data_IF_116159218388
#
_entry.id   IF_116159218388
#
_cell.length_a   1.000
_cell.length_b   1.000
_cell.length_c   1.000
_cell.angle_alpha   90.00
_cell.angle_beta   90.00
_cell.angle_gamma   90.00
#
_symmetry.space_group_name_H-M   'P 1'
#
loop_
_entity.id
_entity.type
_entity.pdbx_description
1 polymer ?
#
# COMPACT_ATOMS: atom_id res chain seq x y z
N UNK A 1 2.44 10.26 -17.95
CA UNK A 1 0.40 9.78 -18.04
C UNK A 1 0.24 11.19 -17.52
N UNK A 2 -1.08 11.74 -18.27
CA UNK A 2 -1.86 12.82 -17.98
C UNK A 2 -2.20 12.90 -16.35
N UNK A 3 -1.89 14.01 -15.40
CA UNK A 3 -2.27 14.42 -14.61
C UNK A 3 -3.76 14.61 -14.80
N UNK A 4 -4.81 14.60 -14.16
CA UNK A 4 -6.42 15.09 -14.29
C UNK A 4 -7.32 15.49 -13.57
N UNK A 5 -7.30 16.35 -12.90
CA UNK A 5 -8.09 16.65 -11.37
C UNK A 5 -9.11 17.10 -12.02
N UNK A 6 -10.74 16.88 -11.29
CA UNK A 6 -11.43 17.88 -11.47
C UNK A 6 -12.53 18.07 -9.51
N UNK A 7 -12.70 19.00 -8.89
CA UNK A 7 -13.85 19.15 -8.03
C UNK A 7 -14.31 20.15 -7.80
N UNK A 8 -15.31 19.57 -7.26
CA UNK A 8 -16.58 20.36 -6.61
C UNK A 8 -16.53 20.05 -4.72
N UNK A 9 -16.66 21.39 -4.16
CA UNK A 9 -17.07 21.21 -2.99
C UNK A 9 -17.48 22.12 -2.54
N UNK A 10 -18.89 22.16 -1.23
CA UNK A 10 -19.17 23.49 -0.60
C UNK A 10 -19.02 23.34 1.18
N UNK A 11 -18.86 24.00 1.50
CA UNK A 11 -18.89 24.25 3.43
C UNK A 11 -20.24 24.92 3.48
N UNK A 12 -21.04 24.43 4.34
CA UNK A 12 -22.61 24.95 5.08
C UNK A 12 -22.03 24.50 6.56
N UNK A 13 -22.21 26.11 6.97
CA UNK A 13 -22.07 26.03 8.76
C UNK A 13 -20.31 24.99 9.34
N UNK A 14 -20.89 24.43 9.96
CA UNK A 14 -19.83 23.88 10.52
C UNK A 14 -19.47 22.48 9.57
N UNK A 15 -20.11 22.32 8.68
CA UNK A 15 -19.75 21.04 7.66
C UNK A 15 -19.37 21.33 6.31
N UNK A 16 -18.89 20.72 5.75
CA UNK A 16 -18.10 20.73 4.46
C UNK A 16 -18.39 18.97 3.57
N UNK A 17 -17.90 19.04 2.31
CA UNK A 17 -18.16 17.91 1.66
C UNK A 17 -17.59 18.40 0.20
N UNK A 18 -16.77 17.86 -0.19
CA UNK A 18 -16.27 17.91 -1.56
C UNK A 18 -16.46 16.29 -2.68
N UNK A 19 -16.35 16.26 -4.21
CA UNK A 19 -16.51 14.96 -4.87
C UNK A 19 -15.59 15.76 -5.91
N UNK A 20 -14.34 14.54 -5.98
CA UNK A 20 -13.02 15.13 -7.18
C UNK A 20 -13.51 13.91 -8.11
N UNK A 21 -13.12 14.02 -9.02
CA UNK A 21 -12.68 13.30 -10.04
C UNK A 21 -11.32 13.45 -10.31
N UNK A 22 -10.42 12.61 -10.72
CA UNK A 22 -8.98 12.95 -10.79
C UNK A 22 -8.14 11.20 -11.19
N UNK A 23 -6.90 11.72 -11.97
CA UNK A 23 -6.09 10.47 -11.96
C UNK A 23 -4.61 11.21 -11.61
N UNK A 24 -4.40 11.10 -10.06
CA UNK A 24 -3.35 10.98 -9.64
C UNK A 24 -3.26 10.11 -8.75
N UNK A 25 -1.82 10.38 -7.75
CA UNK A 25 -1.29 9.39 -6.50
C UNK A 25 -2.18 9.68 -5.98
N UNK A 26 -3.20 8.20 -5.18
CA UNK A 26 -3.77 8.39 -4.25
C UNK A 26 -3.25 7.80 -2.62
N UNK A 27 -2.77 8.08 -1.52
CA UNK A 27 -2.31 7.40 -0.47
C UNK A 27 -2.98 7.93 0.75
N UNK A 28 -3.45 6.61 1.73
CA UNK A 28 -4.21 7.06 2.93
C UNK A 28 -2.73 6.86 4.25
N UNK A 29 -3.10 7.87 4.70
CA UNK A 29 -2.01 8.10 5.39
C UNK A 29 -0.72 8.50 5.04
N UNK A 30 0.27 9.92 6.12
CA UNK A 30 1.33 10.30 5.32
C UNK A 30 2.38 9.80 6.15
N UNK A 31 2.85 9.23 4.62
CA UNK A 31 4.08 8.63 5.45
C UNK A 31 5.45 8.80 4.63
N UNK A 32 6.53 8.26 4.87
CA UNK A 32 7.72 8.41 3.85
C UNK A 32 7.71 7.62 3.12
N UNK A 33 7.44 6.24 2.84
CA UNK A 33 8.01 5.46 2.19
C UNK A 33 6.52 4.93 1.12
N UNK A 34 4.99 5.55 1.26
CA UNK A 34 4.32 4.90 1.15
C UNK A 34 3.57 4.38 2.11
N UNK A 35 2.17 4.44 1.77
CA UNK A 35 1.58 3.55 2.71
C UNK A 35 1.03 2.39 2.72
N UNK A 36 1.41 1.68 4.14
CA UNK A 36 1.01 -0.43 3.92
C UNK A 36 -0.93 -0.58 3.83
N UNK A 37 -1.40 1.45 3.76
CA UNK A 37 -2.81 0.61 3.54
C UNK A 37 -3.32 0.52 1.87
N UNK A 38 -3.22 1.71 1.47
CA UNK A 38 -3.41 2.16 0.25
C UNK A 38 -2.49 3.27 -0.49
N UNK A 39 -1.61 2.69 -1.36
CA UNK A 39 -0.77 3.75 -2.17
C UNK A 39 -0.67 3.61 -3.77
N UNK A 40 -1.22 4.49 -4.55
CA UNK A 40 -1.12 4.99 -5.83
C UNK A 40 0.08 5.17 -6.65
N UNK A 41 0.66 6.01 -5.87
CA UNK A 41 1.49 7.30 -6.07
C UNK A 41 2.85 7.01 -7.14
N UNK A 42 3.15 5.57 -7.13
CA UNK A 42 3.79 5.13 -8.17
C UNK A 42 2.92 5.05 -9.22
N UNK A 43 2.05 4.17 -9.67
CA UNK A 43 1.15 4.23 -10.71
C UNK A 43 -0.22 4.81 -10.26
N UNK A 44 -0.20 6.26 -11.15
CA UNK A 44 -1.45 6.95 -10.66
C UNK A 44 -3.19 6.36 -11.27
N UNK A 45 -3.59 6.32 -10.58
CA UNK A 45 -4.96 5.84 -10.80
C UNK A 45 -6.46 6.43 -11.18
N UNK A 46 -7.10 6.71 -12.39
CA UNK A 46 -8.51 6.63 -11.88
C UNK A 46 -9.28 6.68 -10.89
N UNK A 47 -9.99 7.99 -10.09
CA UNK A 47 -11.10 7.56 -8.60
C UNK A 47 -11.49 8.50 -8.64
N UNK A 48 -13.15 8.32 -8.28
CA UNK A 48 -13.98 9.20 -7.78
C UNK A 48 -14.02 9.01 -5.92
N UNK A 49 -13.72 10.36 -5.83
CA UNK A 49 -13.74 10.25 -4.10
C UNK A 49 -14.61 11.27 -3.60
N UNK A 50 -15.64 11.10 -2.33
CA UNK A 50 -16.48 11.40 -2.06
C UNK A 50 -15.84 11.98 -0.25
N UNK A 51 -15.78 13.26 -0.26
CA UNK A 51 -15.43 13.61 1.11
C UNK A 51 -16.75 14.31 2.05
N UNK A 52 -16.84 14.06 3.35
CA UNK A 52 -17.70 14.68 3.78
C UNK A 52 -17.06 14.80 5.33
N UNK A 53 -17.11 16.32 5.83
CA UNK A 53 -15.89 16.22 6.68
C UNK A 53 -16.57 17.60 7.97
N UNK A 54 -16.71 17.34 9.00
CA UNK A 54 -16.41 18.53 10.18
C UNK A 54 -15.27 19.15 11.38
N UNK A 55 -15.67 19.94 11.89
CA UNK A 55 -14.49 19.84 12.71
C UNK A 55 -13.56 18.19 13.38
N UNK A 56 -14.45 17.27 13.93
CA UNK A 56 -14.13 15.82 14.40
C UNK A 56 -14.25 14.85 13.80
N UNK A 57 -15.11 14.86 12.47
CA UNK A 57 -14.87 13.50 11.66
C UNK A 57 -14.84 14.09 10.09
N UNK A 58 -14.32 13.25 9.41
CA UNK A 58 -14.31 12.82 8.04
C UNK A 58 -14.15 12.23 8.00
N UNK A 59 -15.09 11.48 7.02
CA UNK A 59 -15.68 10.43 6.15
C UNK A 59 -15.42 10.61 4.83
N UNK A 60 -14.17 9.45 4.21
CA UNK A 60 -13.81 9.57 2.91
C UNK A 60 -14.54 8.54 1.71
N UNK A 61 -15.20 8.47 1.03
CA UNK A 61 -15.22 6.94 0.02
C UNK A 61 -14.63 7.25 -1.30
N UNK A 62 -13.75 6.37 -1.70
CA UNK A 62 -13.01 6.35 -2.48
C UNK A 62 -12.98 5.35 -3.73
N UNK A 63 -13.82 5.40 -5.06
CA UNK A 63 -13.89 4.46 -6.04
C UNK A 63 -12.62 4.57 -6.91
N UNK A 64 -11.66 3.79 -6.54
CA UNK A 64 -10.67 3.98 -7.62
C UNK A 64 -10.24 2.61 -8.52
N UNK A 65 -10.18 2.99 -10.31
CA UNK A 65 -10.60 1.88 -11.10
C UNK A 65 -8.64 1.36 -11.06
N UNK A 66 -8.63 0.21 -10.71
CA UNK A 66 -7.02 -0.13 -10.30
C UNK A 66 -6.89 -0.73 -11.71
N UNK A 67 -7.75 -1.64 -12.46
CA UNK A 67 -7.33 -1.54 -14.22
C UNK A 67 -8.93 -1.97 -14.55
N UNK A 68 -8.98 -2.63 -16.31
CA UNK A 68 -10.01 -2.53 -16.59
C UNK A 68 -10.88 -4.16 -15.93
N UNK A 69 -11.96 -3.65 -15.48
CA UNK A 69 -13.24 -4.71 -14.63
C UNK A 69 -12.44 -4.46 -13.25
N UNK A 70 -11.76 -3.87 -12.48
CA UNK A 70 -10.95 -4.05 -11.44
C UNK A 70 -11.20 -3.17 -10.30
N UNK A 71 -11.62 -2.93 -9.49
CA UNK A 71 -12.55 -1.68 -8.67
C UNK A 71 -11.67 -1.46 -7.31
N UNK A 72 -11.35 -1.06 -6.52
CA UNK A 72 -11.45 -0.82 -5.13
C UNK A 72 -11.66 0.57 -4.77
N UNK A 73 -13.20 -0.15 -3.91
CA UNK A 73 -13.88 0.60 -3.47
C UNK A 73 -13.65 0.75 -1.89
N UNK A 74 -13.23 2.23 -1.04
CA UNK A 74 -12.77 2.41 -0.19
C UNK A 74 -13.28 2.96 1.30
N UNK A 75 -13.57 2.57 1.75
CA UNK A 75 -14.39 3.55 3.34
C UNK A 75 -13.67 4.31 4.04
N UNK A 76 -13.40 5.25 4.70
CA UNK A 76 -12.46 5.55 6.01
C UNK A 76 -13.19 6.65 6.80
N UNK A 77 -13.63 6.31 8.05
CA UNK A 77 -13.72 7.17 8.90
C UNK A 77 -12.38 7.93 9.71
N UNK A 78 -12.06 8.95 9.45
CA UNK A 78 -10.82 9.70 10.40
C UNK A 78 -11.82 10.28 11.65
N UNK A 79 -11.55 9.99 12.92
CA UNK A 79 -12.00 10.79 14.35
C UNK A 79 -10.50 11.92 14.64
N UNK A 80 -11.05 13.23 14.74
CA UNK A 80 -10.68 13.60 15.47
C UNK A 80 -10.49 14.60 16.84
N UNK A 81 -10.30 13.62 18.14
CA UNK A 81 -11.10 13.88 19.13
C UNK A 81 -10.61 15.62 19.70
N UNK A 82 -11.43 16.02 20.71
CA UNK A 82 -11.40 17.45 21.32
C UNK A 82 -9.96 17.43 21.90
N UNK A 83 -8.92 16.84 22.17
CA UNK A 83 -7.61 17.82 22.42
C UNK A 83 -6.89 17.45 21.40
N UNK A 84 -7.17 17.52 20.11
CA UNK A 84 -6.93 17.67 18.56
C UNK A 84 -5.02 17.58 18.61
N UNK A 85 -4.31 16.32 19.36
CA UNK A 85 -3.30 16.16 19.33
C UNK A 85 -3.37 14.67 19.04
N UNK A 86 -4.13 14.00 18.75
CA UNK A 86 -4.75 12.85 18.04
C UNK A 86 -5.63 12.58 17.27
N UNK A 87 -5.76 11.60 16.04
CA UNK A 87 -5.93 11.56 15.03
C UNK A 87 -6.02 10.25 14.82
N UNK A 88 -7.68 9.51 15.11
CA UNK A 88 -7.80 7.89 14.86
C UNK A 88 -8.33 7.72 13.43
N UNK A 89 -7.92 7.18 12.23
CA UNK A 89 -8.90 6.65 11.65
C UNK A 89 -9.39 4.82 10.95
N UNK A 90 -9.89 4.64 10.30
CA UNK A 90 -10.28 3.29 10.02
C UNK A 90 -10.93 3.18 8.66
N UNK A 91 -10.26 2.32 7.90
CA UNK A 91 -10.89 1.86 6.87
C UNK A 91 -10.87 0.74 6.01
N UNK A 92 -11.84 0.54 5.91
CA UNK A 92 -12.71 -0.50 5.41
C UNK A 92 -12.26 -0.34 3.81
N UNK A 93 -12.34 -1.77 2.96
CA UNK A 93 -11.83 -1.70 1.41
C UNK A 93 -12.24 -3.10 0.90
N UNK A 94 -13.12 -2.76 0.02
CA UNK A 94 -13.51 -3.87 -0.93
C UNK A 94 -13.26 -3.74 -2.27
N UNK A 95 -12.28 -4.83 -2.37
CA UNK A 95 -11.19 -5.20 -3.91
C UNK A 95 -12.57 -6.07 -4.65
N UNK A 96 -13.20 -5.36 -5.89
CA UNK A 96 -13.92 -6.51 -7.15
C UNK A 96 -13.27 -6.51 -8.02
N UNK A 97 -13.19 -7.82 -8.26
CA UNK A 97 -13.15 -8.17 -9.49
C UNK A 97 -13.84 -8.49 -10.89
N UNK A 98 -14.69 -7.38 -10.90
CA UNK A 98 -15.85 -7.55 -12.05
C UNK A 98 -16.26 -6.10 -12.64
N UNK A 99 -17.51 -5.96 -12.46
CA UNK A 99 -17.84 -4.60 -13.68
C UNK A 99 -18.28 -3.81 -12.57
N UNK A 100 -18.44 -2.32 -12.31
CA UNK A 100 -18.65 -1.68 -11.57
C UNK A 100 -19.81 -1.67 -10.83
N UNK A 101 -19.66 -2.14 -9.41
CA UNK A 101 -20.94 -2.47 -8.44
C UNK A 101 -21.29 -1.02 -7.56
N UNK A 102 -22.55 -0.61 -7.47
CA UNK A 102 -23.39 0.70 -7.05
C UNK A 102 -23.53 -0.29 -5.79
N UNK A 103 -23.81 -1.15 -4.95
CA UNK A 103 -23.68 -1.42 -3.46
C UNK A 103 -22.68 -1.33 -2.48
N UNK A 104 -21.65 -1.07 -3.20
CA UNK A 104 -20.52 -0.63 -2.44
C UNK A 104 -20.23 0.67 -2.57
N UNK A 105 -21.03 1.96 -2.63
CA UNK A 105 -21.50 3.04 -2.57
C UNK A 105 -22.27 3.26 -1.13
N UNK A 106 -22.29 2.30 -0.80
CA UNK A 106 -23.47 2.44 0.45
C UNK A 106 -22.27 2.89 1.59
N UNK A 107 -22.19 4.06 2.33
CA UNK A 107 -21.12 4.15 3.42
C UNK A 107 -22.02 3.42 4.79
N UNK A 108 -23.10 3.37 5.06
CA UNK A 108 -23.83 2.52 6.27
C UNK A 108 -23.33 0.75 6.26
N UNK A 109 -22.90 0.49 5.06
CA UNK A 109 -22.69 -1.35 5.01
C UNK A 109 -21.13 -1.33 5.26
N UNK A 110 -21.43 -2.07 6.55
CA UNK A 110 -19.95 -2.72 6.92
C UNK A 110 -19.48 -3.86 6.18
N UNK A 111 -19.20 -3.60 4.72
CA UNK A 111 -18.56 -4.16 3.90
C UNK A 111 -17.84 -5.83 4.38
N UNK A 112 -17.54 -6.58 5.45
CA UNK A 112 -17.23 -7.35 5.90
C UNK A 112 -17.92 -8.72 5.60
N UNK A 113 -19.41 -8.34 5.94
CA UNK A 113 -20.92 -9.03 5.75
C UNK A 113 -21.05 -9.34 4.46
N UNK A 114 -20.47 -8.10 3.25
CA UNK A 114 -20.82 -8.12 2.11
C UNK A 114 -20.41 -9.65 1.38
N UNK A 115 -18.94 -10.16 2.08
CA UNK A 115 -18.46 -11.82 0.98
C UNK A 115 -19.21 -12.88 1.26
N UNK A 116 -20.32 -12.78 2.19
CA UNK A 116 -21.30 -13.76 3.16
C UNK A 116 -22.43 -13.33 1.67
N UNK A 117 -22.79 -12.19 0.88
CA UNK A 117 -23.87 -11.75 0.56
C UNK A 117 -23.72 -11.68 -0.93
N UNK A 118 -22.86 -12.22 -1.69
CA UNK A 118 -22.84 -12.47 -3.02
C UNK A 118 -23.99 -12.95 -3.81
N UNK A 119 -24.77 -12.63 -4.24
CA UNK A 119 -25.89 -12.62 -5.25
C UNK A 119 -25.73 -13.63 -6.70
N UNK A 120 -24.01 -13.87 -6.67
CA UNK A 120 -23.87 -13.82 -8.24
C UNK A 120 -23.11 -15.10 -7.51
N UNK A 121 -23.20 -16.32 -6.78
CA UNK A 121 -22.28 -17.20 -6.24
C UNK A 121 -23.39 -18.26 -6.71
N UNK A 122 -23.02 -19.24 -7.57
CA UNK A 122 -23.70 -20.42 -7.80
C UNK A 122 -23.30 -21.63 -6.42
N UNK A 123 -24.40 -22.62 -6.50
CA UNK A 123 -23.57 -23.34 -5.35
C UNK A 123 -22.23 -23.69 -5.59
N UNK A 124 -21.85 -24.33 -6.56
CA UNK A 124 -20.44 -24.68 -7.03
C UNK A 124 -19.19 -23.53 -6.91
N UNK A 125 -19.79 -22.52 -6.70
CA UNK A 125 -18.94 -21.04 -7.11
C UNK A 125 -18.85 -20.65 -5.26
N UNK A 126 -19.66 -21.03 -4.67
CA UNK A 126 -19.57 -20.88 -2.85
C UNK A 126 -18.67 -22.17 -2.17
N UNK A 127 -17.39 -22.98 -3.18
CA UNK A 127 -16.75 -23.63 -2.65
C UNK A 127 -15.48 -22.62 -1.75
N UNK A 128 -15.28 -23.12 -0.76
CA UNK A 128 -14.19 -22.21 -0.11
C UNK A 128 -13.29 -21.79 -0.27
N UNK A 129 -12.45 -22.45 -1.53
CA UNK A 129 -11.47 -22.03 -2.44
C UNK A 129 -12.26 -20.96 -3.87
N UNK A 130 -13.57 -20.76 -3.92
CA UNK A 130 -14.12 -19.89 -4.41
C UNK A 130 -14.84 -18.69 -3.70
N UNK A 131 -13.76 -17.55 -2.87
CA UNK A 131 -14.86 -16.44 -2.62
C UNK A 131 -14.38 -15.37 -3.89
N UNK A 132 -15.22 -15.68 -4.70
CA UNK A 132 -15.46 -14.95 -6.80
C UNK A 132 -15.38 -13.77 -5.78
N UNK A 133 -14.50 -13.41 -7.00
CA UNK A 133 -14.41 -11.72 -7.28
C UNK A 133 -14.14 -10.63 -6.51
N UNK A 134 -14.61 -10.95 -5.03
CA UNK A 134 -13.83 -9.86 -4.03
C UNK A 134 -13.48 -10.49 -3.04
N UNK A 135 -12.33 -9.67 -2.58
CA UNK A 135 -11.48 -9.06 -1.35
C UNK A 135 -11.17 -8.38 -0.77
N UNK A 136 -11.64 -8.76 0.49
CA UNK A 136 -12.09 -7.76 1.97
C UNK A 136 -10.59 -7.10 2.11
N UNK A 137 -10.38 -6.01 2.62
CA UNK A 137 -9.31 -5.51 3.11
C UNK A 137 -9.72 -4.15 4.30
N UNK A 138 -9.00 -4.27 5.49
CA UNK A 138 -8.93 -3.35 6.40
C UNK A 138 -7.66 -2.51 6.41
N UNK A 139 -7.76 -1.46 6.88
CA UNK A 139 -7.12 -0.60 7.15
C UNK A 139 -7.24 0.35 9.01
N UNK A 140 -6.27 0.70 9.69
CA UNK A 140 -6.29 1.40 10.79
C UNK A 140 -5.13 2.35 10.74
N UNK A 141 -5.62 3.55 11.30
CA UNK A 141 -3.96 4.61 11.36
C UNK A 141 -4.58 5.33 12.43
N UNK A 142 -3.30 6.00 13.14
CA UNK A 142 -3.14 6.92 14.30
C UNK A 142 -2.00 7.56 14.26
N UNK A 143 -2.37 8.70 13.89
CA UNK A 143 -1.63 9.90 14.43
C UNK A 143 -1.60 10.74 15.88
N UNK A 144 -0.49 10.91 16.42
CA UNK A 144 -0.69 11.65 17.10
C UNK A 144 1.20 12.87 17.18
N UNK A 145 0.47 14.11 17.71
CA UNK A 145 1.44 14.77 18.26
C UNK A 145 1.36 15.25 19.78
N UNK A 146 2.44 14.77 20.03
CA UNK A 146 2.62 14.66 21.42
C UNK A 146 3.17 16.17 22.38
N UNK A 147 3.62 16.49 21.13
CA UNK A 147 4.42 18.25 21.30
C UNK A 147 4.82 18.78 20.15
N UNK A 148 4.99 20.17 20.49
CA UNK A 148 5.38 20.86 19.60
C UNK A 148 6.34 20.48 18.24
N UNK A 149 6.09 20.25 16.80
CA UNK A 149 7.15 20.11 16.46
C UNK A 149 7.59 18.21 15.80
N UNK A 150 6.86 17.77 16.45
CA UNK A 150 6.82 16.25 16.80
C UNK A 150 5.41 15.08 16.21
N UNK A 151 5.96 14.60 15.60
CA UNK A 151 4.40 14.13 14.90
C UNK A 151 4.78 12.76 14.84
N UNK A 152 4.20 11.58 15.51
CA UNK A 152 4.05 9.91 15.63
C UNK A 152 2.97 9.71 15.18
N UNK A 153 3.06 8.93 14.12
CA UNK A 153 1.87 7.93 13.54
C UNK A 153 2.54 6.49 13.06
N UNK A 154 1.26 5.67 13.26
CA UNK A 154 1.04 3.93 12.99
C UNK A 154 0.21 3.74 11.99
N UNK A 155 0.50 3.25 10.89
CA UNK A 155 -0.63 2.15 10.05
C UNK A 155 -0.78 0.74 10.16
N UNK A 156 -1.76 -0.09 10.59
CA UNK A 156 -2.06 -1.32 9.92
C UNK A 156 -2.90 -1.54 9.08
N UNK A 157 -2.68 -2.72 8.40
CA UNK A 157 -3.62 -3.11 7.23
C UNK A 157 -3.77 -4.43 7.22
N UNK A 158 -4.41 -5.21 7.04
CA UNK A 158 -4.83 -6.74 6.94
C UNK A 158 -5.81 -6.88 5.43
N UNK A 159 -5.72 -7.93 4.90
CA UNK A 159 -6.51 -8.76 4.32
C UNK A 159 -6.89 -10.29 4.73
N UNK A 160 -6.51 -10.60 5.54
CA UNK A 160 -6.77 -11.92 5.71
C UNK A 160 -6.69 -11.82 7.86
N UNK A 161 -7.48 -11.93 7.99
CA UNK A 161 -6.68 -12.47 10.43
C UNK A 161 -8.16 -13.41 10.17
N UNK A 162 -7.40 -14.60 11.05
CA UNK A 162 -8.79 -15.74 11.26
C UNK A 162 -8.84 -15.71 12.68
N UNK A 163 -10.47 -15.42 13.40
CA UNK A 163 -10.55 -15.99 14.60
C UNK A 163 -10.03 -17.15 14.88
N UNK A 164 -10.19 -17.33 16.00
CA UNK A 164 -10.14 -18.64 17.01
C UNK A 164 -10.66 -19.79 16.48
N UNK A 165 -12.51 -19.65 16.34
CA UNK A 165 -12.94 -20.44 15.51
C UNK A 165 -12.61 -21.02 13.87
N UNK A 166 -12.60 -20.11 13.03
CA UNK A 166 -12.53 -19.90 11.87
C UNK A 166 -11.19 -20.94 11.55
N UNK A 167 -9.83 -20.65 12.62
CA UNK A 167 -8.48 -21.46 12.85
C UNK A 167 -9.02 -22.91 13.19
N UNK A 168 -9.76 -23.06 13.82
CA UNK A 168 -10.30 -24.38 14.34
C UNK A 168 -10.77 -25.43 13.01
N UNK A 169 -11.34 -25.11 11.77
CA UNK A 169 -11.39 -25.80 10.57
C UNK A 169 -10.33 -25.76 9.72
N UNK A 170 -10.49 -26.54 9.09
CA UNK A 170 -9.59 -27.12 7.88
C UNK A 170 -8.74 -26.45 7.39
N UNK A 171 -9.56 -25.40 6.63
CA UNK A 171 -9.95 -24.08 5.67
C UNK A 171 -8.96 -22.81 6.45
N UNK A 172 -9.76 -22.72 7.44
CA UNK A 172 -8.68 -21.82 8.78
C UNK A 172 -7.59 -21.79 8.80
N UNK A 173 -7.18 -22.95 9.44
CA UNK A 173 -5.50 -23.36 9.50
C UNK A 173 -4.35 -23.38 8.19
N UNK A 174 -5.22 -23.32 6.77
CA UNK A 174 -3.88 -22.99 5.83
C UNK A 174 -4.35 -21.91 5.31
N UNK A 175 -5.25 -20.63 5.77
CA UNK A 175 -4.99 -19.47 5.16
C UNK A 175 -4.36 -18.62 6.15
N UNK A 176 -3.23 -17.94 5.46
CA UNK A 176 -2.31 -17.42 6.35
C UNK A 176 -2.60 -15.72 6.77
N UNK A 177 -2.23 -15.66 8.31
CA UNK A 177 -3.06 -14.11 8.27
C UNK A 177 -1.59 -13.47 7.82
N UNK A 178 -2.62 -12.25 7.07
CA UNK A 178 -2.13 -11.42 6.19
C UNK A 178 -2.08 -9.94 6.53
N UNK A 179 -1.33 -9.26 7.70
CA UNK A 179 -1.05 -8.30 7.73
C UNK A 179 0.37 -7.04 7.81
N UNK A 180 0.07 -5.92 7.79
CA UNK A 180 1.01 -5.16 7.75
C UNK A 180 1.17 -3.77 8.53
N UNK A 181 2.48 -3.66 9.58
CA UNK A 181 2.44 -2.59 10.39
C UNK A 181 3.68 -1.44 9.26
N UNK A 182 3.14 -0.07 10.09
CA UNK A 182 4.15 1.04 9.48
C UNK A 182 4.31 2.05 10.63
N UNK A 183 4.76 2.55 11.21
CA UNK A 183 5.34 3.16 12.05
C UNK A 183 6.37 4.26 11.66
N UNK A 184 6.26 5.53 12.27
CA UNK A 184 7.12 6.68 12.09
C UNK A 184 6.78 7.70 12.80
N UNK A 185 8.34 8.23 12.56
CA UNK A 185 8.66 9.72 14.01
C UNK A 185 9.22 11.00 12.72
N UNK A 186 8.46 12.15 12.99
CA UNK A 186 8.63 12.83 12.19
C UNK A 186 9.07 14.03 13.41
N UNK A 187 9.94 14.98 13.19
CA UNK A 187 10.51 16.14 13.72
C UNK A 187 10.49 17.37 13.03
N UNK A 188 10.48 18.31 13.16
CA UNK A 188 11.08 19.68 12.60
C UNK A 188 11.23 21.35 13.39
N UNK A 189 12.17 21.44 13.12
CA UNK A 189 12.47 22.98 13.88
C UNK A 189 12.63 23.95 13.14
N UNK A 190 12.61 25.29 12.98
CA UNK A 190 12.91 26.28 12.74
C UNK A 190 14.41 26.91 13.82
N UNK A 191 15.37 27.48 13.03
CA UNK A 191 16.23 28.00 13.37
C UNK A 191 15.88 29.70 13.67
N UNK A 192 17.40 29.99 14.20
CA UNK A 192 17.33 31.55 14.50
C UNK A 192 17.24 32.41 13.07
N UNK A 193 17.68 31.66 12.19
CA UNK A 193 18.56 32.43 10.71
C UNK A 193 17.31 32.09 9.44
N UNK A 194 16.18 31.37 10.04
CA UNK A 194 15.28 31.23 9.23
C UNK A 194 14.96 30.07 8.42
N UNK A 195 15.86 28.91 9.03
CA UNK A 195 16.44 28.05 8.38
C UNK A 195 15.46 26.96 9.06
N UNK A 196 14.61 25.92 8.11
CA UNK A 196 13.86 24.53 8.54
C UNK A 196 14.64 23.44 8.45
N UNK A 197 14.96 22.55 10.24
CA UNK A 197 15.22 21.70 9.87
C UNK A 197 13.97 20.44 9.81
N UNK A 198 13.97 19.52 9.06
CA UNK A 198 13.16 18.19 9.27
C UNK A 198 14.10 17.02 9.49
N UNK A 199 13.42 15.71 10.34
CA UNK A 199 14.08 14.51 10.47
C UNK A 199 12.95 13.66 10.99
N UNK A 200 13.49 12.79 10.00
CA UNK A 200 12.26 11.54 10.30
C UNK A 200 12.85 10.18 9.71
N UNK A 201 12.05 9.43 10.72
CA UNK A 201 12.22 7.66 10.66
C UNK A 201 10.79 7.04 10.55
N UNK A 202 11.23 6.00 9.75
CA UNK A 202 9.93 5.15 9.04
C UNK A 202 10.49 3.60 9.63
N UNK A 203 9.76 2.98 9.98
CA UNK A 203 9.65 1.43 9.84
C UNK A 203 8.25 0.70 9.40
N UNK A 204 8.47 -0.12 8.49
CA UNK A 204 7.56 -1.06 7.92
C UNK A 204 7.94 -2.47 7.70
N UNK A 205 6.74 -3.30 8.64
CA UNK A 205 6.77 -4.77 8.25
C UNK A 205 5.47 -5.31 7.22
N UNK A 206 5.91 -6.34 6.43
CA UNK A 206 4.68 -6.72 5.65
C UNK A 206 4.75 -7.73 5.61
N UNK A 207 3.83 -8.79 6.03
CA UNK A 207 3.84 -10.25 5.98
C UNK A 207 3.52 -10.81 4.95
N UNK A 208 4.36 -12.20 5.04
CA UNK A 208 4.88 -12.94 3.76
C UNK A 208 3.45 -13.31 2.66
N UNK A 209 2.13 -12.76 3.00
CA UNK A 209 0.73 -12.89 2.07
C UNK A 209 0.09 -11.59 2.34
N UNK A 210 0.94 -10.71 2.49
CA UNK A 210 -0.18 -9.43 3.26
C UNK A 210 -0.57 -9.07 1.45
N UNK A 211 -1.42 -8.71 1.07
CA UNK A 211 -1.79 -8.63 -0.29
C UNK A 211 -1.92 -9.61 -1.50
N UNK A 212 -1.74 -10.83 -0.91
CA UNK A 212 -1.75 -12.14 -1.85
C UNK A 212 -2.87 -12.66 -1.33
N UNK A 213 -4.03 -13.93 -2.06
CA UNK A 213 -4.90 -14.48 -1.97
C UNK A 213 -4.88 -15.76 -2.62
N UNK A 214 -5.62 -16.61 -2.87
CA UNK A 214 -5.64 -17.91 -3.66
C UNK A 214 -5.18 -17.93 -5.03
N UNK A 215 -5.62 -16.70 -5.72
CA UNK A 215 -5.50 -16.53 -6.71
C UNK A 215 -4.91 -15.01 -7.38
N UNK A 216 -4.55 -14.95 -8.21
CA UNK A 216 -4.07 -13.45 -9.13
C UNK A 216 -5.21 -12.64 -9.23
N UNK A 217 -6.78 -13.01 -9.66
CA UNK A 217 -7.53 -12.14 -9.59
C UNK A 217 -8.22 -11.51 -8.53
N UNK A 218 -8.16 -12.21 -7.09
CA UNK A 218 -8.67 -11.84 -5.95
C UNK A 218 -7.32 -11.17 -5.28
N UNK A 219 -6.26 -10.90 -5.52
CA UNK A 219 -5.02 -10.35 -4.89
C UNK A 219 -4.98 -9.11 -5.32
N UNK A 220 -4.57 -7.96 -4.35
CA UNK A 220 -4.83 -6.74 -4.22
C UNK A 220 -3.38 -5.79 -4.98
N UNK A 221 -3.22 -5.94 -5.82
CA UNK A 221 -2.30 -5.26 -6.87
C UNK A 221 -2.90 -4.44 -7.99
N UNK A 222 -2.48 -3.59 -8.79
CA UNK A 222 -2.62 -2.88 -9.94
C UNK A 222 -1.95 -3.86 -11.13
N UNK A 223 -2.10 -3.69 -12.45
CA UNK A 223 -1.50 -4.48 -13.91
C UNK A 223 -1.32 -3.33 -14.63
N UNK A 224 -0.80 -3.44 -15.51
CA UNK A 224 -0.58 -2.05 -16.50
C UNK A 224 0.34 -2.23 -17.22
N UNK A 225 0.41 -1.80 -18.72
CA UNK A 225 0.71 -2.02 -19.81
C UNK A 225 1.95 -0.78 -19.77
N UNK A 226 2.97 -0.53 -20.01
CA UNK A 226 3.86 0.24 -20.36
C UNK A 226 4.05 -0.17 -21.81
N UNK A 227 3.38 0.84 -23.49
CA UNK A 227 3.93 0.49 -24.07
C UNK A 227 5.45 1.17 -24.67
N UNK A 228 6.37 0.30 -25.11
CA UNK A 228 7.53 0.24 -25.87
C UNK A 228 7.43 0.63 -26.82
N UNK A 229 8.75 0.50 -27.45
CA UNK A 229 8.42 0.48 -28.84
C UNK A 229 8.89 -0.40 -29.26
N UNK A 230 9.34 -1.86 -28.77
CA UNK A 230 9.60 -3.15 -29.04
C UNK A 230 8.25 -4.11 -28.41
N UNK A 231 7.46 -3.16 -27.71
CA UNK A 231 6.13 -3.93 -27.54
C UNK A 231 5.83 -3.32 -25.89
N UNK A 232 4.64 -4.60 -25.61
CA UNK A 232 4.30 -3.90 -23.95
C UNK A 232 5.27 -4.70 -22.63
N UNK A 233 4.96 -3.79 -21.87
CA UNK A 233 5.94 -4.47 -20.91
C UNK A 233 4.43 -4.78 -19.75
N UNK A 234 4.88 -5.74 -19.36
CA UNK A 234 3.24 -5.65 -17.78
C UNK A 234 4.28 -4.89 -16.83
N UNK A 235 3.37 -3.85 -15.88
CA UNK A 235 4.09 -3.24 -14.90
C UNK A 235 2.55 -3.77 -13.67
N UNK A 236 3.33 -4.24 -12.71
CA UNK A 236 2.88 -4.71 -11.59
C UNK A 236 3.25 -4.05 -10.07
N UNK A 237 1.98 -3.30 -9.27
CA UNK A 237 2.23 -2.59 -7.96
C UNK A 237 1.04 -3.09 -7.08
N UNK A 238 1.86 -3.28 -5.96
CA UNK A 238 0.67 -3.75 -4.58
C UNK A 238 -0.20 -2.05 -4.56
N UNK A 239 -1.29 -2.39 -3.68
CA UNK A 239 -2.21 -1.65 -3.74
C UNK A 239 -1.57 -0.67 -2.15
N UNK A 240 -0.97 -1.26 -1.67
CA UNK A 240 -0.23 -0.81 -0.80
C UNK A 240 1.43 0.07 -0.16
N UNK A 241 2.19 -1.16 0.54
CA UNK A 241 3.30 -0.92 0.32
C UNK A 241 3.84 -0.90 -0.90
N UNK A 242 4.74 -0.35 -0.83
CA UNK A 242 6.22 -0.17 -2.48
C UNK A 242 6.95 -1.23 -2.73
N UNK A 243 6.98 -1.80 -1.58
CA UNK A 243 7.64 -2.69 -0.80
C UNK A 243 7.32 -4.53 -1.11
N UNK A 244 5.43 -4.20 -0.76
CA UNK A 244 4.71 -5.69 -1.18
C UNK A 244 4.91 -6.23 -0.14
N UNK A 245 4.62 -7.32 -0.02
CA UNK A 245 4.37 -7.98 0.97
C UNK A 245 6.04 -8.78 1.14
N UNK A 246 5.69 -9.68 2.51
CA UNK A 246 7.24 -10.44 2.56
C UNK A 246 8.69 -9.67 2.79
N UNK A 247 8.29 -8.12 3.56
CA UNK A 247 9.40 -7.45 3.52
C UNK A 247 9.22 -6.86 5.12
N UNK A 248 10.71 -6.14 5.33
CA UNK A 248 11.03 -5.36 6.34
C UNK A 248 11.76 -4.14 5.87
N UNK A 249 11.07 -2.92 5.96
CA UNK A 249 11.91 -2.12 5.73
C UNK A 249 11.93 -0.97 6.82
N UNK A 250 12.93 0.00 6.22
CA UNK A 250 13.00 1.09 7.32
C UNK A 250 13.84 2.55 6.70
N UNK A 251 13.34 3.68 6.81
CA UNK A 251 13.79 5.03 6.41
C UNK A 251 14.19 5.65 6.88
N UNK A 252 15.22 6.34 6.44
CA UNK A 252 15.65 7.99 7.69
C UNK A 252 15.56 8.82 6.83
N UNK A 253 15.31 10.38 7.11
CA UNK A 253 15.46 11.22 6.08
C UNK A 253 15.99 12.47 6.97
N UNK A 254 17.00 13.16 6.48
CA UNK A 254 17.37 14.49 7.14
C UNK A 254 17.16 15.31 6.25
N UNK A 255 16.68 16.75 6.52
CA UNK A 255 16.83 17.56 5.33
C UNK A 255 16.61 18.91 6.28
N UNK A 256 17.37 20.34 5.72
CA UNK A 256 17.56 21.20 6.05
C UNK A 256 17.05 22.43 5.32
N UNK A 257 16.21 23.45 5.02
CA UNK A 257 15.60 23.89 3.98
C UNK A 257 16.37 25.70 4.33
N UNK A 258 16.84 26.16 3.78
CA UNK A 258 16.51 27.68 3.60
C UNK A 258 15.95 28.31 2.71
N UNK A 259 14.53 28.85 3.47
CA UNK A 259 13.72 29.47 2.10
C UNK A 259 14.27 30.26 1.02
N UNK A 260 14.13 30.52 -0.28
CA UNK A 260 14.53 30.86 -1.33
C UNK A 260 15.90 30.81 -1.60
N UNK A 261 16.73 29.80 -0.84
CA UNK A 261 18.63 30.21 -1.18
C UNK A 261 18.39 28.55 -1.37
N UNK A 262 18.52 27.53 -0.47
CA UNK A 262 18.89 26.38 -0.75
C UNK A 262 17.99 25.11 0.08
N UNK A 263 18.28 24.22 -0.72
CA UNK A 263 17.54 23.07 0.49
C UNK A 263 18.50 21.72 0.09
N UNK A 264 18.84 20.66 1.07
CA UNK A 264 19.80 19.70 1.29
C UNK A 264 19.24 18.60 2.03
N UNK A 265 18.42 17.81 1.06
CA UNK A 265 18.09 16.43 2.15
C UNK A 265 19.36 15.18 2.03
N UNK A 266 19.42 14.42 2.83
CA UNK A 266 20.23 12.66 2.75
C UNK A 266 19.15 11.98 3.37
N UNK A 267 18.74 11.08 2.56
CA UNK A 267 18.01 9.95 3.24
C UNK A 267 19.21 8.20 2.92
N UNK A 268 18.46 7.37 4.01
CA UNK A 268 18.95 6.05 3.81
C UNK A 268 17.55 5.42 4.00
N UNK A 269 18.01 4.37 3.24
CA UNK A 269 16.58 3.32 3.23
C UNK A 269 17.48 1.49 2.93
N UNK A 270 16.88 0.68 3.57
CA UNK A 270 16.93 -0.44 4.13
C UNK A 270 15.85 -1.49 3.70
N UNK A 271 16.01 -2.17 2.97
CA UNK A 271 14.54 -3.29 2.84
C UNK A 271 15.13 -4.22 3.19
N UNK A 272 14.83 -5.90 3.72
CA UNK A 272 15.06 -6.91 3.99
C UNK A 272 13.69 -7.00 2.90
N UNK A 273 13.59 -7.77 1.95
CA UNK A 273 12.25 -8.58 1.10
C UNK A 273 12.55 -10.11 0.98
N UNK A 274 11.42 -10.67 1.77
CA UNK A 274 11.61 -12.80 1.00
C UNK A 274 11.77 -12.96 -0.14
N UNK A 275 10.92 -14.10 -0.35
CA UNK A 275 10.72 -14.73 -2.07
C UNK A 275 9.15 -14.89 -2.74
N UNK A 276 8.22 -14.11 -1.29
CA UNK A 276 6.66 -14.04 -1.84
C UNK A 276 6.69 -12.53 -2.38
N UNK A 277 6.32 -12.83 -3.78
CA UNK A 277 6.00 -11.38 -4.74
C UNK A 277 5.18 -11.93 -5.77
N UNK A 278 5.31 -11.20 -6.83
CA UNK A 278 4.53 -10.97 -7.95
C UNK A 278 4.67 -12.97 -8.71
N UNK A 279 5.94 -12.84 -8.76
CA UNK A 279 6.61 -14.86 -9.00
C UNK A 279 5.89 -15.50 -8.47
N UNK A 280 4.97 -15.92 -7.27
CA UNK A 280 3.55 -16.48 -6.78
C UNK A 280 2.41 -16.81 -8.42
N UNK A 281 2.29 -16.07 -8.92
CA UNK A 281 1.77 -15.63 -10.10
C UNK A 281 2.05 -16.60 -11.24
N UNK A 282 3.08 -17.12 -10.88
CA UNK A 282 4.11 -17.45 -12.38
C UNK A 282 3.47 -18.75 -12.34
N UNK A 283 3.16 -19.58 -11.82
CA UNK A 283 2.46 -21.12 -11.65
C UNK A 283 1.16 -21.14 -11.24
N UNK A 284 0.43 -21.43 -12.01
CA UNK A 284 -1.30 -21.14 -12.07
C UNK A 284 -1.90 -22.64 -12.28
N UNK A 285 -3.21 -23.46 -11.40
CA UNK A 285 -3.59 -24.21 -11.40
C UNK A 285 -5.16 -23.90 -11.75
N UNK A 286 -6.07 -25.00 -12.55
CA UNK A 286 -6.77 -24.78 -12.74
C UNK A 286 -7.63 -25.82 -11.88
N UNK A 287 -8.50 -25.74 -10.71
CA UNK A 287 -9.71 -26.20 -9.99
C UNK A 287 -11.07 -25.67 -10.24
N UNK A 288 -11.76 -26.88 -10.74
CA UNK A 288 -12.85 -26.53 -10.85
C UNK A 288 -13.41 -25.59 -12.05
N UNK A 289 -12.10 -25.42 -12.94
CA UNK A 289 -12.37 -23.81 -13.91
C UNK A 289 -12.22 -22.63 -13.48
N UNK A 290 -11.36 -22.71 -12.25
CA UNK A 290 -11.25 -21.85 -11.66
C UNK A 290 -9.59 -21.52 -11.55
N UNK A 291 -8.62 -20.40 -11.46
CA UNK A 291 -7.80 -20.19 -11.82
C UNK A 291 -6.40 -19.20 -10.18
N UNK A 292 -5.78 -20.62 -9.68
CA UNK A 292 -5.25 -20.18 -8.43
C UNK A 292 -3.53 -20.38 -8.67
N UNK A 293 -2.93 -19.96 -7.50
CA UNK A 293 -1.68 -19.97 -7.50
C UNK A 293 -1.47 -21.31 -6.51
N UNK A 294 -0.37 -21.54 -7.56
CA UNK A 294 0.26 -23.26 -7.20
C UNK A 294 1.33 -23.19 -5.65
N UNK A 295 1.11 -21.99 -5.26
CA UNK A 295 2.31 -21.43 -3.60
C UNK A 295 1.70 -21.46 -2.86
N UNK A 296 0.18 -20.69 -3.10
CA UNK A 296 -0.42 -20.96 -1.84
C UNK A 296 -0.86 -21.69 -0.49
N UNK A 297 -0.50 -21.60 0.62
CA UNK A 297 -0.63 -22.71 1.31
C UNK A 297 -2.35 -23.81 1.19
N UNK A 298 -3.23 -23.72 1.25
CA UNK A 298 -4.56 -23.85 1.13
C UNK A 298 -4.62 -24.85 -0.16
N UNK A 299 -4.08 -23.94 -1.78
CA UNK A 299 -3.78 -24.88 -2.97
C UNK A 299 -3.15 -25.95 -2.76
N UNK A 300 -1.56 -26.02 -2.39
CA UNK A 300 -0.75 -27.07 -2.37
C UNK A 300 -1.45 -27.83 -1.42
N UNK A 301 -1.79 -27.35 -0.88
CA UNK A 301 -2.82 -28.44 0.44
C UNK A 301 -3.99 -29.64 -0.56
N UNK A 302 -4.98 -28.40 -1.15
CA UNK A 302 -6.12 -29.34 -1.66
C UNK A 302 -5.58 -30.24 -2.95
N UNK A 303 -4.22 -29.75 -3.81
CA UNK A 303 -3.46 -30.68 -4.65
C UNK A 303 -2.82 -31.89 -4.20
N UNK A 304 -2.78 -31.76 -2.43
CA UNK A 304 -2.08 -33.39 -2.25
C UNK A 304 -0.80 -33.18 -2.13
N UNK A 305 -0.21 -31.53 -2.81
CA UNK A 305 1.73 -31.47 -2.99
C UNK A 305 2.11 -31.08 -1.36
N UNK A 306 1.69 -30.70 -0.51
CA UNK A 306 1.72 -30.80 0.95
C UNK A 306 0.96 -31.01 2.34
N UNK A 307 1.44 -31.73 2.71
CA UNK A 307 0.31 -32.26 4.43
C UNK A 307 -0.41 -31.13 4.68
N UNK A 308 -1.19 -31.44 5.66
CA UNK A 308 -1.60 -30.11 6.62
C UNK A 308 -0.93 -29.70 7.65
N UNK A 309 0.08 -30.58 7.89
CA UNK A 309 0.67 -29.55 9.19
C UNK A 309 2.30 -28.77 8.26
N UNK A 310 2.29 -29.19 7.03
CA UNK A 310 3.05 -28.81 6.34
C UNK A 310 2.62 -26.83 5.71
N UNK A 311 0.93 -27.18 5.33
CA UNK A 311 0.08 -26.25 4.96
C UNK A 311 0.08 -25.02 6.16
N UNK A 312 -0.53 -25.56 7.77
CA UNK A 312 -0.24 -25.10 8.42
C UNK A 312 0.94 -23.54 8.93
N UNK A 313 1.79 -24.91 8.91
CA UNK A 313 3.16 -24.14 9.27
C UNK A 313 3.58 -22.81 8.02
N UNK A 314 3.29 -22.75 6.63
CA UNK A 314 3.39 -22.31 6.18
C UNK A 314 2.60 -21.07 6.11
N UNK A 315 1.18 -21.10 6.63
CA UNK A 315 0.44 -20.61 6.35
C UNK A 315 0.40 -19.36 8.02
N UNK A 316 1.25 -19.63 8.61
CA UNK A 316 1.43 -19.37 9.75
C UNK A 316 2.89 -18.83 10.20
N UNK A 317 3.43 -18.94 8.97
CA UNK A 317 5.21 -18.39 8.85
C UNK A 317 5.11 -16.43 8.95
N UNK A 318 5.32 -16.06 10.45
CA UNK A 318 5.36 -14.62 9.72
C UNK A 318 6.99 -13.93 9.82
N UNK A 319 8.12 -14.85 9.51
CA UNK A 319 9.52 -14.56 9.28
C UNK A 319 9.67 -14.43 7.40
N UNK A 320 10.34 -13.56 6.99
CA UNK A 320 10.56 -13.31 5.67
C UNK A 320 10.94 -15.22 5.38
N UNK A 321 10.21 -14.83 3.77
CA UNK A 321 10.42 -16.59 3.41
C UNK A 321 12.09 -16.57 1.99
N UNK A 322 12.21 -17.94 2.24
CA UNK A 322 13.34 -18.12 1.15
C UNK A 322 14.74 -17.51 1.27
N UNK A 323 15.09 -17.03 0.42
CA UNK A 323 16.31 -16.35 0.34
C UNK A 323 16.52 -14.82 0.31
N UNK A 324 16.43 -14.26 1.71
CA UNK A 324 16.03 -12.69 1.44
C UNK A 324 16.88 -12.26 0.77
N UNK A 325 16.58 -11.14 0.02
CA UNK A 325 17.16 -9.96 -0.71
C UNK A 325 17.25 -8.41 0.26
N UNK A 326 19.03 -7.90 0.56
CA UNK A 326 18.94 -7.04 1.32
C UNK A 326 18.96 -5.56 0.27
N UNK A 327 18.27 -4.95 0.29
CA UNK A 327 18.61 -3.55 -0.45
C UNK A 327 19.06 -2.20 0.35
N UNK A 328 20.13 -1.44 -0.22
CA UNK A 328 20.68 -0.72 0.92
C UNK A 328 20.36 1.08 -0.23
N UNK A 329 19.98 1.69 0.13
CA UNK A 329 20.01 2.99 -0.64
C UNK A 329 20.38 4.24 -0.09
N UNK A 330 21.33 4.91 -0.31
CA UNK A 330 21.68 6.23 -0.06
C UNK A 330 21.18 7.31 -0.82
N UNK A 331 20.92 8.38 -0.76
CA UNK A 331 20.03 8.96 -1.04
C UNK A 331 20.61 11.12 -0.92
N UNK A 332 20.88 11.52 -1.96
CA UNK A 332 21.49 12.97 -1.82
C UNK A 332 21.00 14.13 -2.99
N UNK A 333 20.13 14.70 -1.82
CA UNK A 333 19.21 15.71 -3.16
C UNK A 333 19.85 17.31 -2.63
N UNK A 334 20.10 18.10 -3.51
CA UNK A 334 20.31 19.85 -3.45
C UNK A 334 19.36 20.20 -4.20
N UNK A 335 18.61 21.43 -4.11
CA UNK A 335 18.98 22.28 -4.90
C UNK A 335 18.97 23.52 -4.53
N UNK A 336 19.50 24.65 -5.44
CA UNK A 336 19.64 25.83 -4.95
C UNK A 336 18.88 26.81 -5.92
N UNK A 337 18.51 27.93 -5.36
CA UNK A 337 17.69 29.30 -6.10
C UNK A 337 19.09 30.28 -6.22
N UNK A 338 19.11 30.53 -7.53
CA UNK A 338 19.82 31.64 -7.93
C UNK A 338 19.27 33.16 -7.82
N UNK A 339 17.73 32.60 -8.01
CA UNK A 339 16.94 33.58 -7.88
C UNK A 339 15.71 33.64 -7.81
N UNK A 340 14.62 34.07 -7.68
CA UNK A 340 12.71 33.83 -7.72
C UNK A 340 12.71 32.95 -8.98
N UNK A 341 13.18 32.93 -10.00
CA UNK A 341 12.74 32.46 -11.19
C UNK A 341 14.00 31.22 -11.29
N UNK A 342 14.88 31.28 -11.07
CA UNK A 342 15.72 30.06 -11.71
C UNK A 342 16.37 29.57 -10.42
N UNK A 343 16.04 28.20 -10.46
CA UNK A 343 16.78 27.08 -9.37
C UNK A 343 17.41 26.01 -10.14
N UNK A 344 18.66 25.47 -9.52
CA UNK A 344 19.15 24.11 -9.76
C UNK A 344 19.22 22.79 -8.85
N UNK A 345 18.58 22.10 -9.47
CA UNK A 345 18.88 20.65 -8.46
C UNK A 345 19.32 19.66 -9.01
N UNK A 346 20.20 19.08 -8.00
CA UNK A 346 20.71 17.68 -8.25
C UNK A 346 19.99 16.62 -7.52
N UNK A 347 20.27 15.37 -7.82
CA UNK A 347 20.02 14.14 -7.26
C UNK A 347 21.04 12.73 -6.94
N UNK A 348 21.72 12.48 -6.46
CA UNK A 348 22.22 11.28 -6.49
C UNK A 348 21.74 9.88 -5.06
N UNK A 349 21.35 9.05 -6.77
CA UNK A 349 21.03 7.59 -5.89
C UNK A 349 21.88 6.32 -5.50
N UNK A 350 22.86 6.13 -4.71
CA UNK A 350 23.44 4.89 -4.78
C UNK A 350 22.59 3.65 -4.21
N UNK A 351 22.44 2.52 -4.41
CA UNK A 351 22.02 1.40 -4.18
C UNK A 351 22.78 0.12 -4.23
N UNK A 352 22.72 -0.64 -3.31
CA UNK A 352 23.26 -1.52 -2.98
C UNK A 352 22.58 -3.16 -2.81
N UNK A 353 22.76 -4.19 -3.60
CA UNK A 353 21.73 -5.40 -2.94
C UNK A 353 22.37 -6.27 -3.08
N UNK A 354 22.35 -6.98 -1.97
CA UNK A 354 22.66 -8.34 -1.76
C UNK A 354 21.24 -9.74 -1.87
N UNK A 355 22.19 -10.39 -2.33
CA UNK A 355 21.10 -11.81 -2.56
C UNK A 355 20.32 -11.36 -4.04
N UNK A 356 20.36 -10.35 -4.70
CA UNK A 356 19.49 -9.70 -5.80
C UNK A 356 18.94 -10.90 -6.18
N UNK A 357 17.57 -10.64 -6.45
CA UNK A 357 16.87 -11.62 -7.09
C UNK A 357 15.91 -12.85 -6.15
N UNK A 358 16.72 -12.56 -4.79
CA UNK A 358 16.38 -13.64 -4.44
C UNK A 358 17.37 -14.70 -4.42
N UNK A 359 18.83 -14.40 -5.13
CA UNK A 359 19.48 -15.10 -5.73
C UNK A 359 21.03 -14.99 -4.33
N UNK A 360 21.15 -16.00 -3.76
CA UNK A 360 22.11 -16.31 -2.84
C UNK A 360 23.66 -16.41 -3.30
N UNK A 361 24.58 -14.96 -2.76
CA UNK A 361 25.31 -14.23 -3.08
C UNK A 361 25.58 -13.66 -4.45
N UNK A 362 24.41 -13.47 -5.26
CA UNK A 362 24.34 -12.46 -6.09
C UNK A 362 24.60 -10.93 -5.68
N UNK A 363 25.27 -10.25 -5.64
CA UNK A 363 25.24 -8.86 -5.51
C UNK A 363 25.50 -7.89 -6.71
N UNK A 364 24.27 -6.49 -6.35
CA UNK A 364 24.27 -5.51 -7.44
C UNK A 364 24.12 -3.88 -6.82
N UNK A 365 25.10 -3.56 -7.57
CA UNK A 365 24.83 -1.90 -7.19
C UNK A 365 23.96 -0.82 -8.70
N UNK A 366 23.95 0.03 -8.39
CA UNK A 366 23.46 1.48 -9.35
C UNK A 366 23.97 2.78 -8.54
N UNK A 367 24.22 3.13 -9.14
CA UNK A 367 24.20 4.81 -9.28
C UNK A 367 23.69 5.43 -10.24
N UNK A 368 22.53 6.55 -9.37
CA UNK A 368 21.62 7.16 -10.42
C UNK A 368 21.83 8.61 -10.24
N UNK A 369 22.46 9.44 -11.43
CA UNK A 369 22.45 10.63 -10.95
C UNK A 369 21.33 11.85 -11.93
N UNK A 370 20.88 12.99 -11.10
CA UNK A 370 20.18 13.74 -11.88
C UNK A 370 20.34 15.18 -11.85
N UNK A 371 20.55 15.55 -12.83
CA UNK A 371 20.68 17.18 -12.56
C UNK A 371 19.57 18.01 -13.76
N UNK A 372 19.22 18.79 -13.08
CA UNK A 372 17.94 19.98 -13.99
C UNK A 372 18.22 21.54 -13.09
N UNK A 373 17.34 22.04 -13.99
CA UNK A 373 17.18 23.34 -13.64
C UNK A 373 15.70 23.55 -13.83
N UNK A 374 15.20 24.93 -13.12
CA UNK A 374 13.87 25.09 -13.10
C UNK A 374 13.68 26.45 -13.20
N UNK A 375 13.19 27.00 -14.80
CA UNK A 375 13.06 28.35 -15.15
C UNK A 375 11.62 29.14 -14.16
#
# INVERSE_FOLDING_TARGET
>A
PFLAYASLGYVFDSWGFNVNCSRQGLQVGKTLTGSVIYNSTFQTDFFLQFNLYNRYLKYNMDVVQVSKNRYMYLHSLDIIPYFKWLKVGILEGTFVNDSFEMRFLNPLMFMHSHGAWSDNLTEQESHWLSEANICQYMGIQAEIVPCKNMRLYALYAQNELQSEAEKSSLHGKCLPDSFGIQLGIEYSKTDKSGGYWFSALEGIYTSPFLYIKQGSLWSLYSSRFDMQKNGSVPICSWIGSPFGPDAIGAKAVLRYERPCKWNLEAGYLFVAHGTNSFGLFSSKVLIDGVEYSAYYPSVLRSMGLISDKEAIDMARTLNLTGIIQYTNQIELNGKYFLNEHVSFNSKIVYSFVFNNQNQEGVFAHCIVFFVGSEL
#
